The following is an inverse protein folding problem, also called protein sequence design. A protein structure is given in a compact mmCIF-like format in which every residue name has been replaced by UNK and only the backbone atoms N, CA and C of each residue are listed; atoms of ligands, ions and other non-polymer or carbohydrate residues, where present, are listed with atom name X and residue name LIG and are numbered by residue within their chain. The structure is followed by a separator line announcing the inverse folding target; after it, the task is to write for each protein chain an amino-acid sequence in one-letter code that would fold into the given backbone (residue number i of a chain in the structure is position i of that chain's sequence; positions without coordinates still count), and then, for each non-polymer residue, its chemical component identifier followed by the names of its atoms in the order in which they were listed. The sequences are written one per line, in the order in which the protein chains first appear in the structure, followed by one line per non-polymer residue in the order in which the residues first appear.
data_IF_863883669245
#
_entry.id   IF_863883669245
#
_cell.length_a   1.000
_cell.length_b   1.000
_cell.length_c   1.000
_cell.angle_alpha   90.00
_cell.angle_beta   90.00
_cell.angle_gamma   90.00
#
_symmetry.space_group_name_H-M   'P 1'
#
loop_
_entity.id
_entity.type
_entity.pdbx_description
1 polymer ?
#
# COMPACT_ATOMS: atom_id res chain seq x y z
N UNK A 1 2.06 -15.76 -23.26
CA UNK A 1 0.44 -16.03 -23.46
C UNK A 1 0.09 -14.70 -23.46
N UNK A 2 -1.08 -14.13 -24.91
CA UNK A 2 -1.53 -13.36 -24.94
C UNK A 2 -3.41 -13.70 -24.21
N UNK A 3 -2.96 -13.80 -23.04
CA UNK A 3 -4.35 -14.57 -22.41
C UNK A 3 -4.83 -13.18 -20.70
N UNK A 4 -5.85 -13.44 -20.04
CA UNK A 4 -5.62 -12.63 -18.69
C UNK A 4 -4.96 -13.31 -18.12
N UNK A 5 -4.64 -12.42 -16.93
CA UNK A 5 -4.26 -12.92 -16.04
C UNK A 5 -5.02 -13.18 -14.84
N UNK A 6 -5.34 -14.22 -15.04
CA UNK A 6 -6.47 -14.71 -13.92
C UNK A 6 -5.78 -15.84 -13.14
N UNK A 7 -6.17 -16.38 -11.84
CA UNK A 7 -5.49 -17.52 -10.93
C UNK A 7 -5.17 -18.55 -11.81
N UNK A 8 -6.35 -19.05 -12.44
CA UNK A 8 -7.02 -20.02 -13.22
C UNK A 8 -5.68 -20.21 -14.36
N UNK A 9 -6.03 -19.07 -15.27
CA UNK A 9 -4.98 -19.26 -16.30
C UNK A 9 -3.34 -19.74 -16.34
N UNK A 10 -2.98 -18.22 -15.09
CA UNK A 10 -1.59 -18.88 -14.85
C UNK A 10 -1.49 -20.01 -14.37
N UNK A 11 -1.85 -20.46 -13.64
CA UNK A 11 -1.84 -21.96 -12.88
C UNK A 11 -1.70 -22.35 -14.26
N UNK A 12 -2.51 -22.87 -15.39
CA UNK A 12 -2.46 -24.00 -16.54
C UNK A 12 -1.30 -23.14 -16.90
N UNK A 13 -0.93 -22.33 -17.37
CA UNK A 13 0.51 -21.95 -17.56
C UNK A 13 1.48 -22.43 -17.20
N UNK A 14 2.04 -22.29 -15.38
CA UNK A 14 2.74 -22.88 -14.68
C UNK A 14 3.38 -23.85 -14.82
N UNK A 15 1.75 -24.58 -14.63
CA UNK A 15 2.21 -26.27 -14.60
C UNK A 15 2.17 -26.67 -16.31
N UNK A 16 1.60 -26.33 -17.21
CA UNK A 16 2.07 -26.79 -18.36
C UNK A 16 3.09 -26.66 -18.97
N UNK A 17 4.43 -24.81 -18.78
CA UNK A 17 5.22 -24.97 -18.86
C UNK A 17 6.25 -26.12 -18.11
N UNK A 18 5.87 -26.19 -16.95
CA UNK A 18 6.66 -26.86 -15.70
C UNK A 18 7.50 -25.64 -15.07
N UNK A 19 7.01 -24.42 -15.18
CA UNK A 19 7.54 -23.39 -15.16
C UNK A 19 9.02 -23.35 -13.51
N UNK A 20 10.20 -23.01 -13.36
CA UNK A 20 10.44 -22.95 -11.88
C UNK A 20 10.51 -21.82 -11.27
N UNK A 21 9.38 -21.18 -11.41
CA UNK A 21 8.69 -20.03 -10.32
C UNK A 21 7.85 -19.15 -11.16
N UNK A 22 7.51 -18.08 -10.48
CA UNK A 22 6.43 -17.10 -10.84
C UNK A 22 6.64 -15.63 -10.34
N UNK A 23 7.07 -15.02 -10.86
CA UNK A 23 7.59 -13.50 -10.71
C UNK A 23 6.34 -12.48 -10.80
N UNK A 24 5.65 -11.93 -9.90
CA UNK A 24 4.66 -11.39 -9.41
C UNK A 24 4.77 -10.07 -9.15
N UNK A 25 5.93 -9.13 -9.16
CA UNK A 25 6.31 -7.79 -8.77
C UNK A 25 6.26 -6.66 -10.06
N UNK A 26 6.38 -7.69 -11.27
CA UNK A 26 6.01 -6.56 -12.23
C UNK A 26 5.15 -6.35 -13.20
N UNK A 27 3.66 -7.00 -12.56
CA UNK A 27 2.97 -6.55 -13.26
C UNK A 27 1.53 -5.68 -12.99
N UNK A 28 1.75 -5.13 -11.40
CA UNK A 28 1.11 -4.18 -10.90
C UNK A 28 0.22 -4.79 -10.45
N UNK A 29 -0.92 -4.51 -10.22
CA UNK A 29 -1.77 -4.85 -9.13
C UNK A 29 -2.72 -6.10 -9.21
N UNK A 30 -2.47 -6.38 -10.91
CA UNK A 30 -3.32 -7.94 -11.05
C UNK A 30 -2.64 -9.08 -10.76
N UNK A 31 -1.23 -9.40 -10.92
CA UNK A 31 -0.51 -10.31 -10.16
C UNK A 31 -0.60 -10.11 -8.78
N UNK A 32 -0.92 -9.70 -7.81
CA UNK A 32 -0.57 -9.16 -6.56
C UNK A 32 -1.83 -9.54 -5.92
N UNK A 33 -2.93 -9.56 -6.78
CA UNK A 33 -4.47 -10.04 -6.29
C UNK A 33 -4.47 -11.41 -6.22
N UNK A 34 -3.65 -11.82 -6.91
CA UNK A 34 -3.63 -13.64 -7.07
C UNK A 34 -2.66 -14.07 -6.66
N UNK A 35 -1.95 -13.26 -6.10
CA UNK A 35 -0.68 -14.13 -5.23
C UNK A 35 -0.38 -14.96 -4.05
N UNK A 36 -1.86 -14.81 -3.42
CA UNK A 36 -2.43 -16.00 -2.36
C UNK A 36 -2.86 -16.85 -2.51
N UNK A 37 -3.72 -17.02 -3.66
CA UNK A 37 -4.11 -18.28 -4.47
C UNK A 37 -3.14 -18.88 -4.81
N UNK A 38 -2.36 -18.11 -5.70
CA UNK A 38 -1.15 -19.42 -6.14
C UNK A 38 -0.04 -19.42 -4.96
N UNK A 39 0.11 -18.91 -3.47
CA UNK A 39 0.35 -18.94 -2.52
C UNK A 39 -0.13 -20.60 -1.87
N UNK A 40 -1.60 -20.43 -2.02
CA UNK A 40 -2.42 -21.43 -1.42
C UNK A 40 -2.42 -23.10 -1.92
N UNK A 41 -1.91 -22.79 -3.97
CA UNK A 41 -2.09 -23.99 -4.71
C UNK A 41 -0.45 -24.06 -4.45
N UNK A 42 0.72 -23.72 -3.52
CA UNK A 42 1.89 -23.88 -3.37
C UNK A 42 2.76 -23.56 -4.70
N UNK A 43 2.01 -22.93 -5.46
CA UNK A 43 3.05 -22.95 -6.57
C UNK A 43 3.98 -21.76 -6.30
N UNK A 44 5.41 -22.08 -6.62
CA UNK A 44 6.65 -21.02 -6.76
C UNK A 44 6.92 -19.86 -6.89
N UNK A 45 6.28 -18.53 -6.06
CA UNK A 45 6.89 -17.41 -6.24
C UNK A 45 8.34 -17.18 -6.09
N UNK A 46 8.44 -16.24 -7.01
CA UNK A 46 10.64 -16.04 -6.81
C UNK A 46 10.07 -14.56 -6.13
N UNK A 47 11.23 -13.99 -5.37
CA UNK A 47 11.44 -12.78 -5.30
C UNK A 47 10.59 -12.39 -3.84
N UNK A 48 9.70 -11.18 -3.37
CA UNK A 48 9.23 -11.20 -2.20
C UNK A 48 7.92 -12.12 -1.94
N UNK A 49 7.81 -12.79 -0.89
CA UNK A 49 7.05 -13.66 -0.76
C UNK A 49 5.22 -13.39 -1.14
N UNK A 50 4.43 -14.03 -1.38
CA UNK A 50 2.63 -13.84 -1.77
C UNK A 50 2.53 -13.15 -0.21
N UNK A 51 2.92 -14.09 1.00
CA UNK A 51 2.31 -13.51 2.33
C UNK A 51 2.97 -11.80 3.01
N UNK A 52 3.99 -11.42 2.73
CA UNK A 52 4.41 -9.97 2.63
C UNK A 52 4.04 -9.25 1.68
N UNK A 53 3.55 -9.93 0.21
CA UNK A 53 2.62 -8.72 -0.62
C UNK A 53 1.46 -8.72 -0.05
N UNK A 54 0.93 -9.39 0.43
CA UNK A 54 -0.75 -9.32 1.40
C UNK A 54 -0.95 -8.55 2.68
N UNK A 55 0.73 -8.62 3.23
CA UNK A 55 1.05 -7.74 4.38
C UNK A 55 1.05 -6.14 4.04
N UNK A 56 1.67 -6.17 2.97
CA UNK A 56 1.99 -4.43 2.56
C UNK A 56 0.31 -4.43 1.92
N UNK A 57 -0.71 -5.00 0.86
CA UNK A 57 -1.74 -4.77 0.40
C UNK A 57 -2.93 -4.35 1.17
N UNK A 58 -2.76 -5.24 2.60
CA UNK A 58 -3.94 -4.97 3.59
C UNK A 58 -3.57 -4.31 4.51
N UNK A 59 -4.22 -2.99 4.22
CA UNK A 59 -3.92 -1.92 5.51
C UNK A 59 -4.05 -2.03 6.52
N UNK A 60 -4.52 -2.97 7.00
CA UNK A 60 -4.79 -3.38 8.92
C UNK A 60 -3.67 -4.34 9.32
N UNK A 61 -2.72 -4.83 8.08
CA UNK A 61 -1.85 -5.33 9.03
C UNK A 61 -1.18 -4.48 8.86
N UNK A 62 -0.80 -3.92 7.38
CA UNK A 62 0.76 -2.73 7.41
C UNK A 62 0.68 -2.02 8.32
N UNK A 63 -0.76 -0.99 8.71
CA UNK A 63 -0.83 -0.33 9.85
C UNK A 63 -0.62 -0.52 11.44
N UNK A 64 -0.84 -2.06 11.18
CA UNK A 64 -0.52 -2.69 12.85
C UNK A 64 0.80 -3.04 12.96
N UNK A 65 1.39 -3.50 11.67
CA UNK A 65 3.29 -3.68 11.28
C UNK A 65 3.88 -2.62 11.75
N UNK A 66 3.46 -1.02 11.77
CA UNK A 66 4.18 -0.08 11.38
C UNK A 66 4.05 0.40 13.23
N UNK A 67 3.10 0.25 13.64
CA UNK A 67 2.75 0.21 15.20
C UNK A 67 3.22 -0.72 15.92
N UNK A 68 3.91 -1.88 15.73
CA UNK A 68 4.60 -3.19 16.39
C UNK A 68 6.00 -2.26 16.36
N UNK A 69 6.55 -1.88 15.00
CA UNK A 69 7.50 -1.26 14.86
C UNK A 69 8.14 -0.25 15.87
N UNK A 70 6.82 0.88 15.81
CA UNK A 70 7.04 2.03 16.48
C UNK A 70 7.35 2.93 15.46
N UNK A 71 7.52 2.92 14.16
CA UNK A 71 7.40 3.79 12.90
C UNK A 71 6.03 4.59 13.40
N UNK A 72 6.08 6.13 12.92
CA UNK A 72 5.17 7.03 13.44
C UNK A 72 4.15 6.69 11.87
N UNK A 73 2.89 6.78 12.27
CA UNK A 73 2.06 7.08 10.97
C UNK A 73 0.42 7.77 11.71
N UNK A 74 -0.58 8.39 10.37
CA UNK A 74 -1.42 9.28 11.12
C UNK A 74 -2.39 8.18 12.03
N UNK A 75 -2.87 8.79 13.29
CA UNK A 75 -4.02 8.05 13.85
C UNK A 75 -4.96 7.50 12.69
N UNK A 76 -5.38 5.87 13.28
CA UNK A 76 -5.61 5.35 12.45
C UNK A 76 -6.65 4.43 12.58
N UNK A 77 -7.78 3.44 12.09
CA UNK A 77 -8.62 2.71 13.13
C UNK A 77 -9.00 2.02 11.59
N UNK A 78 -9.17 0.32 11.78
CA UNK A 78 -10.14 -0.36 11.25
C UNK A 78 -11.54 -0.08 11.65
N UNK A 79 -12.50 0.05 10.35
CA UNK A 79 -14.06 0.24 11.21
C UNK A 79 -14.63 -0.67 9.87
N UNK A 80 -15.97 -1.10 10.80
CA UNK A 80 -16.99 -1.75 10.20
C UNK A 80 -18.24 -1.74 9.73
N UNK A 81 -18.50 -0.30 10.54
CA UNK A 81 -19.84 0.28 10.37
C UNK A 81 -19.57 2.03 10.64
N UNK A 82 -20.90 2.35 10.31
CA UNK A 82 -20.64 3.93 9.87
C UNK A 82 -20.97 4.88 11.36
N UNK A 83 -21.41 4.75 12.14
CA UNK A 83 -21.18 4.81 13.75
C UNK A 83 -20.14 4.63 14.05
N UNK A 84 -19.28 3.98 14.05
CA UNK A 84 -17.75 3.81 14.77
C UNK A 84 -16.61 4.73 13.85
N UNK A 85 -17.04 4.99 12.80
CA UNK A 85 -16.69 5.56 11.67
C UNK A 85 -16.62 7.38 11.81
N UNK A 86 -17.69 7.66 12.20
CA UNK A 86 -18.36 9.43 12.90
C UNK A 86 -17.46 9.27 14.18
N UNK A 87 -17.81 8.35 15.17
CA UNK A 87 -17.03 8.58 16.37
C UNK A 87 -15.31 9.01 16.36
N UNK A 88 -14.75 7.97 15.52
CA UNK A 88 -13.29 8.10 15.37
C UNK A 88 -12.92 9.59 14.58
N UNK A 89 -13.98 10.07 13.34
CA UNK A 89 -13.21 11.25 12.93
C UNK A 89 -13.79 12.48 13.47
N UNK A 90 -14.59 12.32 14.42
CA UNK A 90 -14.82 13.46 15.32
C UNK A 90 -13.79 13.38 16.78
N UNK A 91 -13.47 12.69 16.84
CA UNK A 91 -12.09 11.91 18.04
C UNK A 91 -11.05 12.92 17.27
N UNK A 92 -10.74 12.53 15.93
CA UNK A 92 -9.28 12.68 15.38
C UNK A 92 -9.43 13.84 14.69
N UNK A 93 -9.96 14.54 14.85
CA UNK A 93 -10.83 15.67 13.94
C UNK A 93 -10.42 15.50 12.07
N UNK A 94 -11.48 16.66 11.39
CA UNK A 94 -11.15 16.34 9.69
C UNK A 94 -10.29 17.31 8.98
N UNK A 95 -10.01 17.08 8.14
CA UNK A 95 -10.50 16.21 7.26
C UNK A 95 -9.90 14.56 7.80
N UNK A 96 -10.19 13.37 7.19
CA UNK A 96 -9.83 12.11 7.55
C UNK A 96 -9.77 11.56 5.74
N UNK A 97 -9.06 10.44 5.75
CA UNK A 97 -8.87 9.72 5.00
C UNK A 97 -9.44 8.00 4.72
N UNK A 98 -10.37 7.94 3.86
CA UNK A 98 -11.37 6.73 3.47
C UNK A 98 -10.37 5.98 2.84
N UNK A 99 -9.63 4.64 3.29
CA UNK A 99 -8.94 3.81 2.42
C UNK A 99 -9.85 2.62 2.20
N UNK A 100 -9.87 1.84 1.47
CA UNK A 100 -10.45 0.20 1.10
C UNK A 100 -9.00 -0.23 0.67
N UNK A 101 -9.28 -1.21 1.55
CA UNK A 101 -8.08 -2.72 1.36
C UNK A 101 -8.12 -2.99 -0.16
N UNK A 102 -7.12 -3.63 -0.32
CA UNK A 102 -6.76 -4.24 -2.21
C UNK A 102 -7.15 -3.43 -3.31
N UNK A 103 -6.82 -1.75 -3.10
CA UNK A 103 -7.40 -0.98 -4.62
C UNK A 103 -6.09 -0.59 -4.61
N UNK A 104 -5.22 -0.71 -5.48
CA UNK A 104 -4.42 0.83 -5.99
C UNK A 104 -4.99 1.79 -6.99
N UNK A 105 -4.38 2.73 -7.04
CA UNK A 105 -4.49 3.84 -8.32
C UNK A 105 -5.90 5.10 -7.73
N UNK A 106 -5.63 5.20 -6.23
CA UNK A 106 -6.34 6.30 -5.67
C UNK A 106 -8.00 6.23 -6.22
N UNK A 107 -8.20 5.08 -6.59
CA UNK A 107 -9.93 4.80 -7.94
C UNK A 107 -11.18 4.73 -6.42
N UNK A 108 -10.47 4.47 -5.09
CA UNK A 108 -12.01 4.39 -3.72
C UNK A 108 -10.93 5.51 -2.89
N UNK A 109 -10.07 6.04 -2.82
CA UNK A 109 -9.19 6.87 -1.84
C UNK A 109 -10.10 7.97 -1.87
N UNK A 110 -10.50 8.44 -0.69
CA UNK A 110 -11.95 9.60 -0.74
C UNK A 110 -11.37 10.25 0.73
N UNK A 111 -11.01 11.99 0.54
CA UNK A 111 -10.96 12.72 2.01
C UNK A 111 -12.49 13.38 2.45
N UNK A 112 -12.49 13.10 3.39
CA UNK A 112 -13.88 13.28 4.19
C UNK A 112 -13.23 14.68 4.64
N UNK A 113 -14.53 15.47 5.01
CA UNK A 113 -14.31 16.51 6.04
C UNK A 113 -15.37 17.55 6.33
N UNK A 114 -16.77 16.41 6.66
CA UNK A 114 -17.05 15.69 7.36
C UNK A 114 -18.29 14.76 7.50
N UNK A 115 -19.04 14.22 8.37
CA UNK A 115 -20.14 13.64 8.53
C UNK A 115 -20.90 13.21 7.39
N UNK A 116 -21.45 14.31 6.15
CA UNK A 116 -21.84 13.62 5.16
C UNK A 116 -20.91 13.16 4.73
N UNK A 117 -19.42 13.68 3.94
CA UNK A 117 -18.77 13.13 3.19
C UNK A 117 -18.53 11.37 3.68
N UNK A 118 -18.43 11.46 4.61
CA UNK A 118 -18.20 9.95 5.01
C UNK A 118 -19.27 8.83 4.93
N UNK A 119 -20.53 9.20 5.16
CA UNK A 119 -21.47 8.77 5.08
C UNK A 119 -22.06 8.57 3.11
N UNK A 120 -21.93 9.44 2.63
CA UNK A 120 -21.26 9.19 0.79
C UNK A 120 -20.21 8.25 0.50
N UNK A 121 -19.10 8.17 1.05
CA UNK A 121 -17.79 7.25 0.53
C UNK A 121 -18.08 5.81 1.50
N UNK A 122 -18.43 5.87 2.73
CA UNK A 122 -18.78 4.41 2.68
C UNK A 122 -19.64 3.69 2.42
N UNK A 123 -20.71 4.19 2.11
CA UNK A 123 -22.10 3.79 1.45
C UNK A 123 -21.60 3.35 -0.27
N UNK A 124 -20.85 4.00 -0.91
CA UNK A 124 -20.04 3.82 -2.13
C UNK A 124 -19.18 2.40 -1.75
N UNK A 125 -18.35 2.69 -1.00
CA UNK A 125 -16.82 1.67 -0.54
C UNK A 125 -17.86 0.36 -0.15
N UNK A 126 -18.89 0.15 0.33
CA UNK A 126 -19.33 -0.75 0.26
C UNK A 126 -20.05 -1.40 -0.59
N UNK A 127 -20.54 -0.88 -1.74
CA UNK A 127 -20.70 -1.68 -2.90
C UNK A 127 -19.34 -2.26 -3.46
N UNK A 128 -18.12 -1.22 -2.87
CA UNK A 128 -16.97 -2.23 -3.65
C UNK A 128 -16.51 -3.17 -3.38
N UNK A 129 -16.74 -3.42 -1.59
CA UNK A 129 -15.70 -4.45 -1.27
C UNK A 129 -16.88 -4.55 0.12
N UNK A 130 -17.93 -5.63 -0.18
CA UNK A 130 -18.85 -5.79 1.05
C UNK A 130 -18.11 -6.84 2.24
N UNK A 131 -17.08 -7.67 1.90
CA UNK A 131 -16.19 -8.80 2.60
C UNK A 131 -15.07 -7.62 3.21
N UNK A 132 -14.33 -7.03 2.88
CA UNK A 132 -13.38 -5.93 3.57
C UNK A 132 -13.61 -4.72 4.11
N UNK A 133 -13.29 -4.58 6.18
CA UNK A 133 -13.26 -3.61 6.68
C UNK A 133 -12.53 -2.36 5.95
N UNK A 134 -13.24 -0.67 6.43
CA UNK A 134 -11.82 -0.01 5.43
C UNK A 134 -11.14 0.47 6.57
N UNK A 135 -10.05 0.95 6.28
CA UNK A 135 -9.22 1.95 7.35
C UNK A 135 -9.89 3.23 7.26
N UNK A 136 -9.32 3.86 8.17
CA UNK A 136 -9.79 5.44 8.16
C UNK A 136 -8.64 5.89 9.06
N UNK A 137 -7.76 7.01 8.50
CA UNK A 137 -6.69 7.78 9.22
C UNK A 137 -7.06 9.26 9.23
N UNK A 138 -6.14 9.77 9.89
CA UNK A 138 -6.56 11.36 10.15
C UNK A 138 -5.63 11.77 8.95
N UNK A 139 -5.94 12.50 8.34
CA UNK A 139 -5.37 13.22 6.70
C UNK A 139 -4.38 14.20 7.02
N UNK A 140 -2.98 14.34 6.81
CA UNK A 140 -2.13 15.64 6.88
C UNK A 140 -2.41 16.51 5.84
N UNK A 141 -3.03 17.97 6.19
CA UNK A 141 -2.91 18.84 5.63
C UNK A 141 -1.73 19.73 5.20
N UNK A 142 -1.21 20.56 4.47
CA UNK A 142 0.17 20.86 3.80
C UNK A 142 1.46 20.07 4.52
N UNK A 143 1.47 18.76 4.01
CA UNK A 143 2.63 17.76 4.61
C UNK A 143 3.01 17.99 3.17
N UNK A 144 4.49 17.46 3.31
CA UNK A 144 4.96 17.31 1.84
C UNK A 144 5.08 15.97 1.96
N UNK A 145 4.74 15.31 0.68
CA UNK A 145 5.30 13.85 0.14
C UNK A 145 6.05 13.40 -0.42
N UNK A 146 6.83 12.44 0.16
CA UNK A 146 7.93 11.78 -0.70
C UNK A 146 7.68 10.07 -0.93
N UNK A 147 8.13 9.81 -1.65
CA UNK A 147 8.62 8.75 -2.46
C UNK A 147 10.00 7.95 -2.47
N UNK A 148 9.97 6.63 -2.34
CA UNK A 148 11.38 5.94 -2.40
C UNK A 148 10.90 4.52 -2.77
N UNK A 149 11.85 4.68 -4.20
CA UNK A 149 12.08 3.28 -5.04
C UNK A 149 13.16 3.01 -4.49
N UNK A 150 13.00 1.29 -4.26
CA UNK A 150 13.74 0.64 -3.89
C UNK A 150 14.11 -0.57 -4.36
N UNK A 151 15.51 -0.92 -4.10
CA UNK A 151 15.38 -2.18 -3.97
C UNK A 151 16.20 -3.16 -3.09
N UNK A 152 15.59 -4.26 -2.74
CA UNK A 152 16.36 -5.36 -1.61
C UNK A 152 16.29 -6.43 -2.09
N UNK A 153 17.21 -7.42 -1.13
CA UNK A 153 17.54 -8.87 -1.25
C UNK A 153 17.54 -9.16 0.54
N UNK A 154 16.65 -9.70 0.45
CA UNK A 154 16.22 -10.80 2.03
C UNK A 154 16.03 -9.80 3.16
N UNK A 155 15.42 -8.82 2.37
CA UNK A 155 14.66 -7.72 3.39
C UNK A 155 16.46 -6.44 3.41
N UNK A 156 17.58 -6.32 2.71
CA UNK A 156 18.52 -5.64 2.70
C UNK A 156 18.49 -4.62 1.22
N UNK A 157 18.23 -3.06 1.63
CA UNK A 157 18.47 -2.47 0.65
C UNK A 157 19.87 -2.15 -0.12
N UNK A 158 19.65 -2.68 -1.68
CA UNK A 158 20.86 -2.88 -2.45
C UNK A 158 20.85 -1.58 -3.25
N UNK A 159 19.84 -0.87 -3.19
CA UNK A 159 19.84 0.43 -3.86
C UNK A 159 18.17 1.77 -3.62
N UNK A 160 18.18 2.62 -3.34
CA UNK A 160 17.36 3.34 -2.87
C UNK A 160 17.15 4.89 -4.09
N UNK A 161 15.85 5.54 -4.39
CA UNK A 161 16.16 7.02 -4.74
C UNK A 161 14.83 7.43 -4.85
N UNK A 162 15.03 8.28 -3.79
CA UNK A 162 14.29 9.38 -2.81
C UNK A 162 13.63 10.30 -3.55
N UNK A 163 12.35 10.47 -4.08
CA UNK A 163 11.74 11.61 -4.41
C UNK A 163 10.94 12.50 -3.68
N UNK A 164 11.45 13.77 -4.05
CA UNK A 164 9.95 14.93 -3.46
C UNK A 164 8.81 14.86 -4.31
N UNK A 165 7.79 15.10 -3.82
CA UNK A 165 6.77 15.61 -4.37
C UNK A 165 7.22 17.39 -4.76
N UNK A 166 6.45 17.87 -5.74
CA UNK A 166 6.50 19.24 -5.60
C UNK A 166 4.85 19.68 -5.13
N UNK A 167 3.99 19.15 -5.47
CA UNK A 167 2.94 19.16 -4.59
C UNK A 167 2.47 18.92 -3.38
N UNK A 168 1.85 19.23 -2.51
CA UNK A 168 1.67 18.76 -1.22
C UNK A 168 0.98 17.36 -0.82
N UNK A 169 1.24 16.68 0.26
CA UNK A 169 0.12 14.91 -0.12
C UNK A 169 -1.67 15.69 0.11
N UNK A 170 -2.11 14.38 -0.74
CA UNK A 170 -3.27 14.76 -1.16
C UNK A 170 -3.31 15.10 -2.57
N UNK A 171 -2.56 14.98 -3.57
CA UNK A 171 -2.60 14.96 -5.16
C UNK A 171 -1.93 13.73 -5.35
N UNK A 172 -2.27 12.87 -5.95
CA UNK A 172 -2.43 11.16 -6.03
C UNK A 172 -0.47 11.15 -6.65
N UNK A 173 0.14 10.06 -6.65
CA UNK A 173 1.39 10.57 -6.88
C UNK A 173 1.57 10.48 -8.48
N UNK A 174 0.80 9.22 -9.21
CA UNK A 174 0.44 9.46 -9.99
C UNK A 174 0.25 10.88 -11.36
N UNK A 175 -0.08 11.55 -10.39
CA UNK A 175 -0.53 12.58 -10.98
C UNK A 175 0.05 14.13 -10.52
N UNK A 176 1.44 13.90 -9.91
CA UNK A 176 2.09 14.68 -9.33
C UNK A 176 3.66 14.62 -10.40
N UNK A 177 4.19 15.90 -9.72
CA UNK A 177 5.64 16.01 -10.17
C UNK A 177 6.50 15.72 -9.15
N UNK A 178 7.24 15.12 -9.80
CA UNK A 178 8.36 14.45 -9.14
C UNK A 178 10.00 15.15 -8.75
N UNK A 179 10.58 15.15 -8.02
CA UNK A 179 11.45 15.54 -8.52
C UNK A 179 12.74 14.47 -7.46
N UNK A 180 13.64 14.37 -8.25
CA UNK A 180 14.87 13.22 -7.93
C UNK A 180 16.07 13.58 -8.34
N UNK A 181 17.20 13.77 -7.11
CA UNK A 181 16.87 13.86 -5.97
C UNK A 181 15.93 15.02 -5.31
N UNK A 182 15.47 14.48 -4.11
CA UNK A 182 14.83 15.82 -3.15
C UNK A 182 14.85 16.94 -2.97
N UNK A 183 15.02 18.28 -3.09
CA UNK A 183 15.62 19.50 -2.91
C UNK A 183 15.30 19.87 -1.72
N UNK A 184 14.37 19.58 -1.15
CA UNK A 184 13.78 20.40 0.58
C UNK A 184 13.98 19.75 1.12
N UNK A 185 14.71 19.02 1.84
CA UNK A 185 14.51 18.01 2.53
C UNK A 185 15.67 18.33 3.57
N UNK A 186 15.78 18.60 4.93
CA UNK A 186 17.27 18.38 5.49
C UNK A 186 17.18 17.01 5.76
N UNK A 187 18.79 16.91 6.46
CA UNK A 187 19.53 15.70 6.17
C UNK A 187 19.11 14.94 7.22
N UNK A 188 18.47 15.47 8.53
CA UNK A 188 17.97 14.68 9.30
C UNK A 188 16.58 13.76 9.03
N UNK A 189 15.97 14.56 7.90
CA UNK A 189 14.48 14.14 7.65
C UNK A 189 14.98 13.03 6.42
N UNK A 190 15.77 13.01 5.74
CA UNK A 190 16.15 12.19 4.93
C UNK A 190 17.14 11.07 5.33
N UNK A 191 17.94 11.26 6.33
CA UNK A 191 18.08 9.98 7.00
C UNK A 191 16.77 8.99 8.02
N UNK A 192 16.12 9.72 8.19
CA UNK A 192 14.84 9.36 8.98
C UNK A 192 13.73 8.66 8.04
N UNK A 193 13.89 9.32 6.74
CA UNK A 193 13.34 7.95 5.26
C UNK A 193 13.75 7.08 5.50
N UNK A 194 14.98 7.04 5.17
CA UNK A 194 16.37 5.95 4.17
C UNK A 194 16.24 4.89 5.73
N UNK A 195 16.15 5.17 6.86
CA UNK A 195 15.68 4.50 8.08
C UNK A 195 14.79 3.49 7.99
N UNK A 196 13.30 4.43 7.82
CA UNK A 196 11.99 3.82 7.90
C UNK A 196 11.81 2.94 6.64
N UNK A 197 12.68 3.63 5.30
CA UNK A 197 12.41 2.16 3.96
C UNK A 197 13.66 1.11 4.33
N UNK A 198 14.38 1.30 5.27
CA UNK A 198 15.48 -0.12 5.75
C UNK A 198 14.33 -1.30 6.25
N UNK A 199 14.55 -0.83 7.54
CA UNK A 199 12.95 -1.41 8.32
C UNK A 199 11.80 -2.14 7.87
N UNK A 200 11.52 -1.33 6.64
CA UNK A 200 9.86 -1.60 5.91
C UNK A 200 10.50 -2.83 5.10
N UNK A 201 11.92 -2.69 4.46
CA UNK A 201 12.11 -3.57 3.56
C UNK A 201 12.67 -4.82 4.52
N UNK A 202 13.67 -4.77 5.55
CA UNK A 202 13.69 -6.05 6.72
C UNK A 202 12.19 -6.54 7.51
N UNK A 203 11.04 -5.94 7.76
CA UNK A 203 9.69 -6.25 7.88
C UNK A 203 8.84 -6.62 7.52
N UNK A 204 9.48 -6.83 6.00
CA UNK A 204 8.57 -7.55 4.93
C UNK A 204 9.19 -8.59 4.32
N UNK A 205 10.64 -8.84 4.54
CA UNK A 205 11.67 -9.64 4.09
C UNK A 205 11.42 -9.12 2.59
N UNK A 206 11.54 -8.14 1.70
CA UNK A 206 11.09 -7.89 0.72
C UNK A 206 12.68 -7.83 -0.27
N UNK A 207 12.38 -9.07 -1.03
CA UNK A 207 13.19 -9.28 -1.91
C UNK A 207 13.08 -9.24 -4.00
N UNK A 208 13.34 -8.05 -4.29
CA UNK A 208 13.05 -7.49 -5.07
C UNK A 208 12.46 -6.09 -5.16
N UNK A 209 12.32 -5.20 -6.27
CA UNK A 209 11.63 -3.70 -6.21
C UNK A 209 10.59 -3.80 -4.83
N UNK A 210 10.38 -2.61 -4.83
CA UNK A 210 9.32 -2.15 -3.84
C UNK A 210 9.19 -0.31 -3.40
N UNK A 211 8.31 0.06 -3.23
CA UNK A 211 7.86 1.44 -3.17
C UNK A 211 7.48 1.86 -1.71
#
# INVERSE_FOLDING_TARGET
YFEEISFEVVMDVYEMENSEGIILSMGGQLPNNIAMDLHRQQAKVLGTSPESIDSAENRFKFSRMLDRKGILQPRWKELTNLKSAIEFCEEVGYPCLVRPSYVLSGAAMNVAYSNQDLETYLNAASLVSKEHPVVISKFLTEAKEIDVDAVAADGEILCMAVSEHVENAGVHSGDATLVTPPQDLNHETLETIKRITRDLAALLDVTGPFN
#
